data_IF_235525562948
#
_entry.id   IF_235525562948
#
_cell.length_a   1.000
_cell.length_b   1.000
_cell.length_c   1.000
_cell.angle_alpha   90.00
_cell.angle_beta   90.00
_cell.angle_gamma   90.00
#
_symmetry.space_group_name_H-M   'P 1'
#
loop_
_entity.id
_entity.type
_entity.pdbx_description
1 polymer ?
#
# COMPACT_ATOMS: atom_id res chain seq x y z
N UNK A 1 27.03 32.38 23.24
CA UNK A 1 27.12 30.98 22.27
C UNK A 1 25.56 30.66 22.13
N UNK A 2 24.66 30.75 21.08
CA UNK A 2 23.30 30.39 21.04
C UNK A 2 23.37 28.99 20.71
N UNK A 3 22.56 28.19 22.01
CA UNK A 3 22.02 26.89 22.03
C UNK A 3 21.01 26.64 21.26
N UNK A 4 21.42 26.20 19.79
CA UNK A 4 19.85 25.69 19.03
C UNK A 4 19.32 24.39 19.41
N UNK A 5 17.85 24.61 19.73
CA UNK A 5 17.00 23.37 20.89
C UNK A 5 17.22 22.36 19.23
N UNK A 6 17.13 21.20 19.20
CA UNK A 6 17.24 20.63 18.12
C UNK A 6 15.66 20.23 18.24
N UNK A 7 14.91 20.36 16.78
CA UNK A 7 13.25 19.59 16.87
C UNK A 7 13.62 18.32 17.22
N UNK A 8 12.39 17.99 18.00
CA UNK A 8 12.33 17.03 18.99
C UNK A 8 11.43 15.77 17.32
N UNK A 9 12.57 15.05 18.24
CA UNK A 9 12.41 13.68 17.46
C UNK A 9 10.89 13.14 16.91
N UNK A 10 10.61 12.73 15.66
CA UNK A 10 9.18 12.89 15.11
C UNK A 10 9.04 11.37 16.21
N UNK A 11 7.96 11.06 16.66
CA UNK A 11 7.48 9.52 17.84
C UNK A 11 7.56 8.70 16.39
N UNK A 12 7.91 7.47 16.92
CA UNK A 12 7.66 6.87 16.07
C UNK A 12 7.08 5.83 15.57
N UNK A 13 5.86 5.93 14.43
CA UNK A 13 4.65 5.18 14.50
C UNK A 13 4.37 4.46 15.29
N UNK A 14 3.64 4.16 16.60
CA UNK A 14 3.32 2.76 16.95
C UNK A 14 2.76 1.80 16.27
N UNK A 15 3.40 0.55 16.09
CA UNK A 15 3.16 -0.57 15.46
C UNK A 15 1.35 -1.15 15.99
N UNK A 16 0.23 -1.08 14.78
CA UNK A 16 -1.11 -1.82 15.27
C UNK A 16 -0.68 -2.52 17.03
N UNK A 17 -1.52 -2.59 17.62
CA UNK A 17 -1.39 -3.60 18.82
C UNK A 17 -1.67 -5.22 18.42
N UNK A 18 -0.90 -6.10 18.45
CA UNK A 18 -1.29 -7.04 18.23
C UNK A 18 -0.25 -7.97 17.06
N UNK A 19 0.80 -7.03 16.06
CA UNK A 19 1.60 -7.65 15.38
C UNK A 19 2.31 -8.62 16.03
N UNK A 20 2.98 -9.84 15.54
CA UNK A 20 3.94 -10.70 15.80
C UNK A 20 5.58 -10.14 16.12
N UNK A 21 6.20 -10.60 16.65
CA UNK A 21 7.31 -10.09 16.76
C UNK A 21 8.92 -10.68 15.71
N UNK A 22 8.77 -10.81 14.40
CA UNK A 22 8.92 -10.51 13.32
C UNK A 22 9.47 -9.38 12.56
N UNK A 23 10.84 -9.27 13.07
CA UNK A 23 11.92 -8.01 12.67
C UNK A 23 11.06 -7.92 10.75
N UNK A 24 11.06 -8.57 10.27
CA UNK A 24 10.69 -8.10 8.95
C UNK A 24 9.60 -7.24 8.19
N UNK A 25 8.65 -7.35 9.84
CA UNK A 25 7.23 -6.43 9.43
C UNK A 25 7.53 -4.93 10.40
N UNK A 26 8.18 -4.95 11.24
CA UNK A 26 8.39 -4.22 12.46
C UNK A 26 9.29 -2.72 11.34
N UNK A 27 8.92 -1.78 11.89
CA UNK A 27 9.20 -0.03 11.83
C UNK A 27 10.59 0.09 12.27
N UNK A 28 10.72 -0.64 13.19
CA UNK A 28 11.96 -0.21 13.79
C UNK A 28 13.49 -0.89 12.94
N UNK A 29 12.93 -2.22 12.42
CA UNK A 29 14.04 -3.07 11.37
C UNK A 29 14.35 -2.13 10.46
N UNK A 30 13.44 -1.69 9.90
CA UNK A 30 13.64 -1.04 8.37
C UNK A 30 14.02 0.31 8.84
N UNK A 31 13.95 1.30 9.26
CA UNK A 31 14.01 2.35 9.99
C UNK A 31 15.82 2.88 9.69
N UNK A 32 16.41 1.85 10.62
CA UNK A 32 17.76 1.26 10.35
C UNK A 32 18.69 1.05 9.18
N UNK A 33 18.21 0.45 8.24
CA UNK A 33 18.55 0.09 7.04
C UNK A 33 18.80 1.72 6.15
N UNK A 34 20.20 1.65 6.02
CA UNK A 34 19.89 3.20 5.53
C UNK A 34 20.33 3.03 3.64
N UNK A 35 20.72 1.49 3.65
CA UNK A 35 21.00 1.43 2.18
C UNK A 35 20.23 0.58 1.35
N UNK A 36 20.27 0.78 0.12
CA UNK A 36 18.98 0.38 -0.84
C UNK A 36 19.52 -0.93 -1.00
N UNK A 37 20.58 -1.43 -1.03
CA UNK A 37 21.20 -2.74 -1.08
C UNK A 37 20.87 -3.63 0.69
N UNK A 38 21.11 -3.09 1.75
CA UNK A 38 20.46 -3.68 2.57
C UNK A 38 19.07 -4.07 2.87
N UNK A 39 18.12 -3.31 2.02
CA UNK A 39 16.61 -3.56 1.45
C UNK A 39 16.29 -4.40 0.96
N UNK A 40 17.13 -4.79 -0.16
CA UNK A 40 16.84 -5.77 -1.32
C UNK A 40 17.03 -6.67 -1.02
N UNK A 41 18.12 -7.30 0.31
CA UNK A 41 18.57 -8.05 0.37
C UNK A 41 17.61 -8.54 2.01
N UNK A 42 17.08 -7.77 2.34
CA UNK A 42 15.59 -8.32 3.25
C UNK A 42 14.58 -8.09 2.53
N UNK A 43 14.52 -7.93 1.59
CA UNK A 43 13.23 -7.95 0.93
C UNK A 43 12.18 -9.34 0.54
N UNK A 44 13.35 -10.85 0.48
CA UNK A 44 12.79 -11.56 0.47
C UNK A 44 11.76 -12.72 1.75
N UNK A 45 12.75 -11.87 2.70
CA UNK A 45 12.45 -12.09 4.32
C UNK A 45 10.85 -11.41 4.36
N UNK A 46 10.89 -10.17 3.84
CA UNK A 46 10.02 -9.52 3.88
C UNK A 46 8.67 -10.07 3.65
N UNK A 47 8.60 -10.06 2.30
CA UNK A 47 7.59 -10.80 1.26
C UNK A 47 7.05 -12.26 2.19
N UNK A 48 7.77 -13.01 1.79
CA UNK A 48 7.35 -14.28 3.03
C UNK A 48 6.75 -13.95 4.25
N UNK A 49 7.34 -13.00 5.32
CA UNK A 49 6.69 -12.86 6.47
C UNK A 49 5.10 -12.21 6.45
N UNK A 50 5.05 -11.60 5.15
CA UNK A 50 4.05 -10.68 4.44
C UNK A 50 3.19 -12.04 4.33
N UNK A 51 3.63 -12.80 4.32
CA UNK A 51 2.60 -13.86 3.27
C UNK A 51 2.27 -14.77 4.46
N UNK A 52 2.97 -15.17 4.84
CA UNK A 52 2.92 -15.81 6.24
C UNK A 52 1.59 -14.67 7.38
N UNK A 53 1.76 -13.81 7.63
CA UNK A 53 1.15 -12.85 8.33
C UNK A 53 -0.39 -13.22 7.70
N UNK A 54 -0.81 -13.01 6.67
CA UNK A 54 -1.74 -12.82 5.56
C UNK A 54 -2.46 -11.79 6.01
N UNK A 55 -3.60 -11.12 5.15
CA UNK A 55 -4.38 -10.22 4.55
C UNK A 55 -5.59 -10.12 5.87
N UNK A 56 -6.20 -9.45 5.56
CA UNK A 56 -7.80 -8.77 6.18
C UNK A 56 -7.93 -8.85 7.06
N UNK A 57 -6.70 -8.37 7.95
CA UNK A 57 -6.67 -7.69 9.45
C UNK A 57 -7.49 -6.43 9.54
N UNK A 58 -7.42 -5.92 8.84
CA UNK A 58 -8.07 -4.14 9.19
C UNK A 58 -9.07 -4.11 7.72
N UNK A 59 -10.02 -2.81 7.79
CA UNK A 59 -10.69 -2.35 6.18
C UNK A 59 -10.06 -2.57 5.35
N UNK A 60 -10.12 -3.68 4.26
CA UNK A 60 -10.20 -4.04 3.13
C UNK A 60 -10.85 -3.53 1.96
N UNK A 61 -11.70 -2.01 2.13
CA UNK A 61 -11.71 -1.24 1.48
C UNK A 61 -11.05 -0.03 1.18
N UNK A 62 -10.10 -0.08 0.18
CA UNK A 62 -9.45 1.38 -0.30
C UNK A 62 -9.41 2.80 0.08
N UNK A 63 -10.85 2.94 0.45
CA UNK A 63 -11.40 4.28 0.46
C UNK A 63 -11.66 4.45 2.01
N UNK A 64 -11.30 3.36 3.03
CA UNK A 64 -11.37 3.88 3.96
C UNK A 64 -10.11 3.15 5.18
N UNK A 65 -9.25 2.02 4.53
CA UNK A 65 -8.07 1.41 4.49
C UNK A 65 -6.85 2.37 5.45
N UNK A 66 -6.66 2.32 7.12
CA UNK A 66 -5.92 2.86 7.27
C UNK A 66 -4.22 2.94 6.89
N UNK A 67 -3.95 2.44 6.15
CA UNK A 67 -2.54 1.81 5.71
C UNK A 67 -2.74 2.38 4.09
N UNK A 68 -4.17 3.05 3.80
CA UNK A 68 -3.61 4.10 1.96
C UNK A 68 -3.65 5.34 2.49
N UNK A 69 -3.94 5.42 3.57
CA UNK A 69 -4.02 7.41 4.20
C UNK A 69 -3.13 8.00 3.56
N UNK A 70 -1.64 7.78 3.18
CA UNK A 70 -0.95 8.84 2.74
C UNK A 70 -0.84 8.62 1.10
N UNK A 71 -1.40 7.59 0.41
CA UNK A 71 -1.63 7.37 -1.28
C UNK A 71 -2.85 8.21 -1.19
N UNK A 72 -3.96 8.44 -0.36
CA UNK A 72 -5.57 9.17 -0.73
C UNK A 72 -5.43 10.58 -1.29
N UNK A 73 -4.25 10.99 -0.27
CA UNK A 73 -4.19 12.26 -0.30
C UNK A 73 -3.10 12.59 -1.33
N UNK A 74 -2.84 11.93 -2.19
CA UNK A 74 -1.92 12.54 -3.34
C UNK A 74 -2.91 12.97 -4.46
N UNK A 75 -2.11 13.79 -5.02
CA UNK A 75 -2.74 15.25 -6.30
C UNK A 75 -2.39 14.74 -7.64
N UNK A 76 -3.16 13.46 -8.84
CA UNK A 76 -2.57 13.44 -9.83
C UNK A 76 -3.44 14.57 -11.26
N UNK A 77 -3.42 15.11 -11.89
CA UNK A 77 -3.74 16.10 -12.41
C UNK A 77 -5.29 16.93 -11.74
N UNK A 78 -4.79 17.26 -10.76
CA UNK A 78 -6.08 18.68 -10.31
C UNK A 78 -6.97 17.33 -9.70
N UNK A 79 -6.71 15.89 -9.05
CA UNK A 79 -7.67 14.99 -8.54
C UNK A 79 -6.79 14.56 -7.72
N UNK A 80 -7.35 14.38 -6.30
CA UNK A 80 -6.65 13.24 -5.19
C UNK A 80 -7.47 12.12 -5.90
N UNK A 81 -6.68 10.78 -5.00
CA UNK A 81 -6.63 9.26 -5.57
C UNK A 81 -8.11 9.05 -4.65
N UNK A 82 -8.40 9.81 -3.48
CA UNK A 82 -9.56 9.08 -2.70
C UNK A 82 -10.62 9.35 -3.67
N UNK A 83 -10.64 10.45 -4.18
CA UNK A 83 -11.89 10.87 -5.18
C UNK A 83 -11.96 10.29 -6.46
N UNK A 84 -10.80 9.62 -7.20
CA UNK A 84 -10.56 8.60 -8.02
C UNK A 84 -11.53 7.32 -7.60
N UNK A 85 -10.84 7.03 -6.45
CA UNK A 85 -11.96 5.62 -5.97
C UNK A 85 -13.58 5.76 -6.21
N UNK A 86 -13.43 7.35 -5.52
CA UNK A 86 -15.29 7.50 -5.64
C UNK A 86 -15.91 7.13 -6.68
N UNK A 87 -15.14 8.17 -7.84
CA UNK A 87 -15.46 7.90 -8.92
C UNK A 87 -15.46 7.02 -9.80
N UNK A 88 -14.20 6.41 -9.88
CA UNK A 88 -14.27 4.28 -10.49
C UNK A 88 -15.84 3.23 -9.70
N UNK A 89 -16.24 3.82 -8.50
CA UNK A 89 -17.84 3.85 -7.89
C UNK A 89 -18.40 3.80 -8.09
N UNK A 90 -18.58 5.21 -8.51
CA UNK A 90 -19.84 6.08 -9.29
C UNK A 90 -20.19 5.85 -10.46
N UNK A 91 -19.13 4.78 -11.73
CA UNK A 91 -19.16 4.45 -12.36
C UNK A 91 -19.23 6.09 -13.80
N UNK A 92 -18.71 6.85 -13.41
CA UNK A 92 -19.02 8.18 -13.94
C UNK A 92 -18.13 8.32 -15.64
N UNK A 93 -16.86 7.46 -15.64
CA UNK A 93 -16.28 7.40 -16.38
C UNK A 93 -15.68 6.05 -16.85
N UNK A 94 -16.75 5.24 -17.29
CA UNK A 94 -16.42 3.83 -18.07
C UNK A 94 -15.13 3.50 -18.63
N UNK A 95 -13.78 3.43 -18.35
CA UNK A 95 -12.90 2.80 -18.75
C UNK A 95 -11.16 3.42 -19.04
N UNK A 96 -11.43 4.41 -18.17
CA UNK A 96 -10.20 5.50 -18.18
C UNK A 96 -8.91 5.99 -17.16
N UNK A 97 -9.27 4.77 -15.80
CA UNK A 97 -8.72 5.17 -14.98
C UNK A 97 -7.20 4.63 -14.77
N UNK A 98 -7.15 3.26 -15.20
CA UNK A 98 -5.66 2.54 -15.57
C UNK A 98 -4.23 3.75 -15.95
N UNK A 99 -4.69 4.50 -16.34
CA UNK A 99 -3.53 5.30 -16.86
C UNK A 99 -3.35 6.12 -15.23
N UNK A 100 -4.09 6.52 -14.68
CA UNK A 100 -4.37 7.17 -13.41
C UNK A 100 -4.03 6.34 -12.40
N UNK A 101 -4.27 5.32 -11.92
CA UNK A 101 -4.33 4.62 -10.89
C UNK A 101 -2.47 3.87 -11.10
N UNK A 102 -2.09 3.80 -11.77
CA UNK A 102 -0.75 3.30 -12.51
C UNK A 102 -0.02 4.38 -12.32
N UNK A 103 0.22 5.48 -11.66
CA UNK A 103 0.83 6.43 -11.61
C UNK A 103 1.29 6.05 -9.65
N UNK A 104 0.34 5.35 -8.96
CA UNK A 104 0.44 5.37 -7.64
C UNK A 104 0.60 4.44 -7.35
N UNK A 105 0.90 3.13 -8.44
CA UNK A 105 1.60 1.66 -8.34
C UNK A 105 -0.19 0.64 -8.17
N UNK A 106 -0.99 1.74 -9.02
CA UNK A 106 -2.22 0.43 -8.67
C UNK A 106 -2.82 0.13 -9.97
N UNK A 107 -3.02 -1.45 -10.09
CA UNK A 107 -3.70 -2.14 -11.63
C UNK A 107 -5.31 -2.14 -10.91
N UNK A 108 -5.88 -1.81 -11.97
CA UNK A 108 -7.13 -2.34 -11.89
C UNK A 108 -7.57 -3.70 -12.47
N UNK A 109 -7.52 -4.73 -11.79
CA UNK A 109 -7.82 -5.84 -12.04
C UNK A 109 -9.54 -6.50 -12.04
N UNK A 110 -10.28 -5.85 -12.29
CA UNK A 110 -11.77 -5.56 -12.78
C UNK A 110 -12.40 -4.59 -11.68
N UNK A 111 -13.62 -4.57 -12.65
CA UNK A 111 -14.78 -3.53 -12.35
C UNK A 111 -15.87 -4.12 -12.68
N UNK A 112 -16.98 -4.21 -11.44
CA UNK A 112 -18.29 -4.26 -11.90
C UNK A 112 -19.24 -3.30 -11.61
N UNK A 113 -20.08 -2.81 -12.79
CA UNK A 113 -20.66 -1.74 -12.60
C UNK A 113 -22.21 -2.28 -12.48
N UNK A 114 -22.33 -3.22 -11.62
CA UNK A 114 -24.08 -4.26 -11.59
C UNK A 114 -24.74 -2.63 -11.55
N UNK A 115 -25.76 -2.29 -11.98
CA UNK A 115 -27.23 -2.33 -12.09
C UNK A 115 -27.93 -2.15 -11.00
N UNK A 116 -27.71 -3.51 -10.20
CA UNK A 116 -28.83 -3.61 -9.39
C UNK A 116 -28.25 -4.72 -8.21
N UNK A 117 -26.71 -4.17 -8.01
CA UNK A 117 -25.88 -4.68 -6.93
C UNK A 117 -24.49 -3.64 -6.33
N UNK A 118 -24.12 -4.39 -5.71
CA UNK A 118 -22.79 -3.54 -4.92
C UNK A 118 -21.89 -3.36 -6.16
N UNK A 119 -21.44 -1.71 -6.08
CA UNK A 119 -20.44 -1.91 -7.21
C UNK A 119 -19.23 -2.16 -6.94
N UNK A 120 -18.46 -2.83 -7.58
CA UNK A 120 -16.97 -3.44 -7.30
C UNK A 120 -16.08 -3.46 -8.00
N UNK A 121 -14.79 -2.80 -7.39
CA UNK A 121 -13.63 -2.30 -8.10
C UNK A 121 -12.50 -3.49 -7.26
N UNK A 122 -12.04 -4.16 -8.14
CA UNK A 122 -10.43 -4.62 -7.48
C UNK A 122 -9.50 -4.20 -7.75
N UNK A 123 -8.37 -3.71 -6.63
CA UNK A 123 -7.15 -2.50 -7.20
C UNK A 123 -5.81 -3.53 -6.16
N UNK A 124 -5.02 -3.92 -7.36
CA UNK A 124 -3.94 -4.22 -6.98
C UNK A 124 -3.07 -3.16 -6.60
N UNK A 125 -2.86 -3.14 -5.32
CA UNK A 125 -1.09 -2.26 -4.46
C UNK A 125 -0.09 -2.89 -5.24
N UNK A 126 1.20 -3.08 -6.19
CA UNK A 126 2.13 -3.25 -6.21
C UNK A 126 2.97 -2.62 -4.88
N UNK A 127 3.28 -3.86 -3.96
CA UNK A 127 4.25 -3.50 -2.87
C UNK A 127 5.51 -4.29 -3.35
N UNK A 128 6.28 -4.67 -4.16
CA UNK A 128 7.56 -5.20 -5.04
C UNK A 128 8.79 -4.00 -4.27
N UNK A 129 9.85 -4.13 -4.85
CA UNK A 129 11.00 -3.37 -4.18
C UNK A 129 10.53 -2.09 -5.40
N UNK A 130 9.82 -2.53 -6.43
CA UNK A 130 9.54 -1.41 -7.67
C UNK A 130 8.91 -0.17 -7.22
N UNK A 131 8.02 -0.51 -6.20
CA UNK A 131 6.50 0.18 -6.20
C UNK A 131 6.49 1.60 -6.13
N UNK A 132 5.76 2.29 -6.60
CA UNK A 132 5.54 3.64 -7.03
C UNK A 132 5.05 4.56 -5.59
N UNK A 133 4.51 3.14 -4.92
CA UNK A 133 4.18 4.09 -3.73
C UNK A 133 5.26 4.34 -2.29
N UNK A 134 6.87 3.73 -2.78
CA UNK A 134 7.63 3.57 -1.92
C UNK A 134 7.90 5.27 -1.72
N UNK A 135 8.36 5.63 -2.23
CA UNK A 135 8.62 7.12 -2.43
C UNK A 135 7.00 8.03 -1.33
N UNK A 136 5.85 7.76 -1.64
CA UNK A 136 4.76 8.58 -0.79
C UNK A 136 4.98 7.66 0.45
N UNK A 137 5.37 6.46 1.36
CA UNK A 137 5.22 6.26 2.24
C UNK A 137 6.44 6.63 2.66
N UNK A 138 7.56 6.79 2.30
CA UNK A 138 8.90 6.89 2.81
C UNK A 138 8.88 8.30 3.17
N UNK A 139 7.99 9.81 2.76
CA UNK A 139 8.28 10.92 3.01
C UNK A 139 6.92 11.19 4.14
N UNK A 140 6.37 10.12 4.31
CA UNK A 140 5.02 9.91 5.25
C UNK A 140 5.68 9.27 6.45
N UNK A 141 6.92 8.93 6.70
CA UNK A 141 7.69 8.15 7.64
C UNK A 141 7.19 6.98 7.85
N UNK A 142 6.88 6.05 7.05
CA UNK A 142 6.40 5.02 7.27
C UNK A 142 7.21 3.94 6.42
N UNK A 143 8.42 3.13 7.10
CA UNK A 143 9.64 2.63 6.10
C UNK A 143 8.80 1.30 6.09
N UNK A 144 8.01 0.42 7.12
CA UNK A 144 7.54 -0.67 6.73
C UNK A 144 5.64 -0.68 5.60
N UNK A 145 5.50 -0.07 5.33
CA UNK A 145 4.27 0.19 4.62
C UNK A 145 3.77 -1.11 3.84
N UNK A 146 4.82 -1.64 3.42
CA UNK A 146 4.17 -2.94 2.51
C UNK A 146 3.15 -3.94 3.80
N UNK A 147 3.83 -4.02 4.97
CA UNK A 147 3.28 -4.98 5.69
C UNK A 147 2.27 -4.44 6.27
N UNK A 148 2.18 -2.82 6.32
CA UNK A 148 0.92 -2.43 6.88
C UNK A 148 -0.46 -2.97 5.71
N UNK A 149 0.33 -2.34 4.73
CA UNK A 149 -0.82 -2.59 3.47
C UNK A 149 -1.34 -3.57 3.46
N UNK A 150 -0.41 -4.90 3.55
CA UNK A 150 -1.01 -6.24 3.66
C UNK A 150 -2.22 -6.42 4.62
N UNK A 151 -2.17 -6.07 5.21
CA UNK A 151 -2.92 -6.47 6.58
C UNK A 151 -3.97 -5.64 6.64
N UNK A 152 -4.38 -4.59 5.78
CA UNK A 152 -5.62 -3.73 5.30
C UNK A 152 -5.72 -4.31 4.39
N UNK A 153 -5.16 -5.19 2.97
CA UNK A 153 -5.75 -5.99 1.75
C UNK A 153 -6.66 -6.70 2.01
N UNK A 154 -7.26 -7.61 1.35
CA UNK A 154 -8.40 -8.00 0.74
C UNK A 154 -7.56 -9.51 1.09
N UNK A 155 -6.51 -9.70 0.02
CA UNK A 155 -6.19 -10.80 -0.48
C UNK A 155 -4.56 -9.56 -0.61
N UNK A 156 -3.19 -11.43 -0.24
CA UNK A 156 -2.27 -10.88 -1.05
C UNK A 156 -1.84 -11.65 -2.26
N UNK A 157 -1.10 -11.08 -2.96
CA UNK A 157 -0.47 -12.09 -4.35
C UNK A 157 0.87 -12.16 -4.86
N UNK A 158 1.59 -13.21 -4.22
CA UNK A 158 3.14 -13.40 -4.51
C UNK A 158 3.40 -13.75 -5.78
N UNK A 159 4.12 -13.53 -6.67
CA UNK A 159 4.26 -14.44 -7.91
C UNK A 159 5.98 -14.12 -7.63
N UNK A 160 6.52 -15.64 -7.79
CA UNK A 160 7.69 -15.86 -7.44
C UNK A 160 8.84 -15.55 -8.71
N UNK A 161 9.73 -15.01 -8.40
CA UNK A 161 10.56 -14.75 -9.28
C UNK A 161 10.63 -15.82 -10.56
N UNK A 162 11.07 -15.49 -11.96
CA UNK A 162 11.55 -16.48 -12.89
C UNK A 162 12.92 -15.79 -13.19
N UNK A 163 13.73 -16.36 -13.97
CA UNK A 163 14.66 -16.33 -15.03
C UNK A 163 14.98 -14.68 -15.07
N UNK A 164 13.71 -14.21 -16.09
CA UNK A 164 13.14 -13.08 -16.33
C UNK A 164 12.87 -11.78 -15.71
N UNK A 165 12.04 -12.46 -14.90
CA UNK A 165 11.20 -11.04 -14.06
C UNK A 165 11.12 -11.24 -12.61
N UNK A 166 11.60 -10.13 -11.72
CA UNK A 166 11.66 -9.93 -10.50
C UNK A 166 10.84 -10.43 -9.55
N UNK A 167 10.77 -10.53 -8.96
CA UNK A 167 9.37 -11.34 -7.72
C UNK A 167 8.73 -9.84 -7.85
N UNK A 168 7.42 -10.25 -7.74
CA UNK A 168 6.40 -9.25 -7.42
C UNK A 168 5.32 -9.80 -6.51
N UNK A 169 4.65 -8.59 -6.15
CA UNK A 169 3.68 -8.94 -4.63
C UNK A 169 2.62 -7.83 -5.17
N UNK A 170 1.56 -8.02 -4.72
CA UNK A 170 0.13 -7.15 -4.83
C UNK A 170 -0.41 -7.36 -3.59
N UNK A 171 -0.87 -6.05 -2.84
CA UNK A 171 -1.97 -6.25 -1.75
C UNK A 171 -3.17 -6.02 -2.80
N UNK A 172 -4.06 -6.51 -2.72
CA UNK A 172 -5.46 -6.10 -3.76
C UNK A 172 -6.22 -6.05 -2.56
N UNK A 173 -7.26 -4.53 -3.00
CA UNK A 173 -8.25 -3.97 -2.55
C UNK A 173 -9.60 -4.38 -2.85
N UNK A 174 -10.72 -4.19 -2.43
CA UNK A 174 -11.90 -3.61 -3.03
C UNK A 174 -11.96 -1.98 -3.04
N UNK A 175 -13.02 -1.98 -3.69
CA UNK A 175 -13.96 -0.98 -3.98
C UNK A 175 -14.89 -1.09 -3.63
N UNK A 176 -15.73 -1.50 -2.57
CA UNK A 176 -16.77 -2.33 -1.82
C UNK A 176 -17.70 -1.36 -1.83
N UNK A 177 -18.58 -0.58 -3.12
CA UNK A 177 -19.65 0.37 -2.84
C UNK A 177 -21.25 -0.55 -2.71
N UNK A 178 -21.30 -0.76 -0.93
CA UNK A 178 -22.69 -0.87 -0.51
C UNK A 178 -22.80 -0.27 0.58
N UNK A 179 -23.07 0.86 1.13
CA UNK A 179 -23.29 1.24 2.31
C UNK A 179 -24.24 0.90 3.27
#
# INVERSE_FOLDING_TARGET
MTTKKQPPAKRASEEPAGRPDNPFLSTEFFSRMRDYTERDAAFSKEIKAIGDRGAGKLSTDARTAPSLEPLRGVIKKGLPLKDMFDRIVQGVESGLWEPWLTAFGFELRGVSYAKTGARNARLALDISLASKATAVFANAGIPNWRSLVAEDSAQVQIEKPTEKTPAKAYAIFWLDADD
#
